data_IF_832368094225
#
_entry.id   IF_832368094225
#
_cell.length_a   1.000
_cell.length_b   1.000
_cell.length_c   1.000
_cell.angle_alpha   90.00
_cell.angle_beta   90.00
_cell.angle_gamma   90.00
#
_symmetry.space_group_name_H-M   'P 1'
#
loop_
_entity.id
_entity.type
_entity.pdbx_description
1 polymer ?
#
# COMPACT_ATOMS: atom_id res chain seq x y z
N UNK A 1 16.53 33.20 67.02
CA UNK A 1 17.14 32.24 67.88
C UNK A 1 17.19 30.85 67.78
N UNK A 2 17.88 30.51 67.02
CA UNK A 2 18.07 28.74 66.62
C UNK A 2 16.11 28.03 66.12
N UNK A 3 16.57 27.87 64.85
CA UNK A 3 17.05 27.11 63.75
C UNK A 3 16.38 25.64 64.43
N UNK A 4 15.79 24.96 63.68
CA UNK A 4 15.49 23.45 62.95
C UNK A 4 15.90 22.27 63.77
N UNK A 5 15.38 20.83 63.52
CA UNK A 5 14.65 20.02 62.30
C UNK A 5 13.76 18.96 62.88
N UNK A 6 13.34 18.76 61.76
CA UNK A 6 12.19 17.36 61.17
C UNK A 6 12.43 16.23 61.69
N UNK A 7 11.35 15.59 62.10
CA UNK A 7 11.46 14.19 62.30
C UNK A 7 10.94 13.27 60.96
N UNK A 8 11.91 12.11 60.58
CA UNK A 8 11.49 11.22 59.78
C UNK A 8 10.26 10.75 59.65
N UNK A 9 9.28 10.81 58.74
CA UNK A 9 7.97 10.11 58.46
C UNK A 9 8.65 8.99 57.04
N UNK A 10 8.44 7.54 57.50
CA UNK A 10 8.29 6.76 57.03
C UNK A 10 6.97 6.16 55.89
N UNK A 11 8.12 5.55 54.80
CA UNK A 11 7.55 4.62 53.64
C UNK A 11 5.75 4.61 54.14
N UNK A 12 4.87 4.18 53.61
CA UNK A 12 3.82 2.90 53.68
C UNK A 12 2.93 3.36 52.29
N UNK A 13 3.45 2.45 51.17
CA UNK A 13 2.93 2.19 50.03
C UNK A 13 2.07 1.31 50.02
N UNK A 14 0.50 1.13 50.51
CA UNK A 14 -0.46 0.64 50.57
C UNK A 14 -0.82 -0.28 49.33
N UNK A 15 -0.34 -1.50 49.38
CA UNK A 15 -0.67 -2.49 48.24
C UNK A 15 -2.04 -2.99 48.65
N UNK A 16 -3.07 -2.01 47.70
CA UNK A 16 -4.29 -2.37 47.21
C UNK A 16 -4.61 -3.39 46.70
N UNK A 17 -4.51 -4.74 46.52
CA UNK A 17 -4.95 -6.04 46.12
C UNK A 17 -6.63 -5.86 45.80
N UNK A 18 -6.78 -5.30 44.69
CA UNK A 18 -8.06 -5.24 44.32
C UNK A 18 -8.21 -6.98 43.41
N UNK A 19 -8.50 -7.89 43.67
CA UNK A 19 -9.39 -9.02 43.13
C UNK A 19 -10.17 -8.55 42.12
N UNK A 20 -9.44 -8.17 40.71
CA UNK A 20 -10.03 -8.01 39.50
C UNK A 20 -9.87 -9.16 38.57
N UNK A 21 -10.56 -9.82 38.18
CA UNK A 21 -10.76 -11.21 37.23
C UNK A 21 -10.73 -10.17 35.92
N UNK A 22 -9.64 -10.60 35.20
CA UNK A 22 -9.41 -9.97 33.55
C UNK A 22 -9.55 -8.69 33.14
N UNK A 23 -9.59 -7.70 33.75
CA UNK A 23 -9.83 -6.23 33.37
C UNK A 23 -8.28 -5.86 33.42
N UNK A 24 -7.70 -5.59 32.21
CA UNK A 24 -6.23 -5.02 32.04
C UNK A 24 -6.43 -3.64 32.43
N UNK A 25 -6.91 -2.59 33.59
CA UNK A 25 -7.97 -1.12 33.46
C UNK A 25 -6.49 -0.39 32.90
N UNK A 26 -5.43 -0.57 32.58
CA UNK A 26 -4.28 0.45 32.40
C UNK A 26 -4.07 -0.24 31.09
N UNK A 27 -4.85 -1.12 29.98
CA UNK A 27 -4.33 -1.55 29.11
C UNK A 27 -3.25 -2.34 28.13
N UNK A 28 -1.98 -2.61 29.30
CA UNK A 28 -1.09 -2.80 28.93
C UNK A 28 -0.75 -4.48 28.69
N UNK A 29 -0.06 -4.70 27.88
CA UNK A 29 0.02 -5.86 27.17
C UNK A 29 0.50 -7.20 28.20
N UNK A 30 -0.29 -8.29 28.04
CA UNK A 30 0.07 -9.44 28.58
C UNK A 30 2.06 -10.00 28.87
N UNK A 31 2.96 -9.84 29.70
CA UNK A 31 4.31 -9.81 29.99
C UNK A 31 4.82 -8.29 29.64
N UNK A 32 4.06 -7.24 29.59
CA UNK A 32 4.89 -5.93 29.98
C UNK A 32 5.64 -6.01 31.25
N UNK A 33 6.35 -5.07 31.36
CA UNK A 33 7.52 -5.39 32.42
C UNK A 33 7.54 -3.49 32.63
N UNK A 34 7.08 -2.33 32.34
CA UNK A 34 6.44 -1.62 32.38
C UNK A 34 5.75 -0.49 31.94
N UNK A 35 4.70 0.33 32.58
CA UNK A 35 3.63 1.15 32.34
C UNK A 35 4.12 2.15 30.92
N UNK A 36 5.29 1.90 30.28
CA UNK A 36 5.74 2.89 29.42
C UNK A 36 5.67 1.68 27.90
N UNK A 37 5.25 0.47 28.21
CA UNK A 37 5.31 -0.87 27.60
C UNK A 37 4.65 -0.11 26.40
N UNK A 38 3.39 0.36 26.60
CA UNK A 38 1.93 0.66 25.53
C UNK A 38 2.67 1.48 24.40
N UNK A 39 3.59 2.21 24.34
CA UNK A 39 4.30 3.17 23.64
C UNK A 39 5.64 2.23 22.62
N UNK A 40 5.52 1.10 23.25
CA UNK A 40 6.84 0.26 22.28
C UNK A 40 6.14 -0.46 21.24
N UNK A 41 6.83 -0.32 19.84
CA UNK A 41 6.68 -1.39 18.77
C UNK A 41 6.23 -3.05 19.44
N UNK A 42 5.69 -3.07 18.50
CA UNK A 42 5.80 -4.95 18.86
C UNK A 42 6.74 -5.38 18.25
N UNK A 43 7.98 -6.34 18.37
CA UNK A 43 8.87 -6.92 18.20
C UNK A 43 8.80 -7.78 16.42
N UNK A 44 9.70 -8.19 15.70
CA UNK A 44 8.89 -8.93 14.65
C UNK A 44 8.20 -10.49 14.85
N UNK A 45 9.00 -11.05 16.37
CA UNK A 45 8.08 -11.91 16.71
C UNK A 45 6.72 -11.96 17.30
N UNK A 46 6.40 -11.08 17.90
CA UNK A 46 5.30 -10.62 18.58
C UNK A 46 4.44 -10.26 16.94
N UNK A 47 4.98 -9.49 16.27
CA UNK A 47 4.12 -9.42 15.40
C UNK A 47 3.53 -10.75 14.03
N UNK A 48 4.03 -11.56 14.11
CA UNK A 48 4.15 -13.12 14.10
C UNK A 48 2.35 -13.85 14.65
N UNK A 49 2.70 -13.87 15.99
CA UNK A 49 1.76 -14.26 16.58
C UNK A 49 0.80 -13.08 16.72
N UNK A 50 0.58 -11.89 16.34
CA UNK A 50 -0.40 -10.99 16.05
C UNK A 50 -1.46 -11.74 14.71
N UNK A 51 -0.37 -11.59 13.54
CA UNK A 51 -0.90 -12.24 12.34
C UNK A 51 -1.68 -13.39 12.08
N UNK A 52 -0.80 -14.47 13.45
CA UNK A 52 -1.72 -15.97 13.19
C UNK A 52 -3.22 -15.69 14.45
N UNK A 53 -3.20 -14.88 15.28
CA UNK A 53 -4.40 -15.11 16.05
C UNK A 53 -5.64 -15.31 15.40
N UNK A 54 -6.11 -16.53 15.90
CA UNK A 54 -7.28 -17.30 15.49
C UNK A 54 -8.64 -16.46 15.55
N UNK A 55 -8.53 -15.60 16.38
CA UNK A 55 -10.21 -14.68 17.21
C UNK A 55 -9.76 -13.48 16.59
N UNK A 56 -9.05 -12.62 16.89
CA UNK A 56 -9.10 -11.54 17.08
C UNK A 56 -8.29 -10.58 15.17
N UNK A 57 -9.23 -10.35 14.56
CA UNK A 57 -9.47 -10.06 12.93
C UNK A 57 -8.33 -8.47 13.17
N UNK A 58 -8.50 -7.80 14.28
CA UNK A 58 -7.55 -6.61 14.06
C UNK A 58 -6.04 -6.36 14.49
N UNK A 59 -5.77 -7.57 15.52
CA UNK A 59 -4.22 -8.19 15.32
C UNK A 59 -3.94 -9.06 14.23
N UNK A 60 -4.32 -9.92 13.56
CA UNK A 60 -4.03 -10.14 12.52
C UNK A 60 -3.97 -9.30 11.23
N UNK A 61 -4.90 -7.80 11.60
CA UNK A 61 -4.08 -6.85 10.40
C UNK A 61 -3.32 -6.55 11.30
N UNK A 62 -2.58 -6.32 12.01
CA UNK A 62 -1.62 -5.30 12.48
C UNK A 62 -0.34 -6.00 12.51
N UNK A 63 -0.57 -7.59 12.55
CA UNK A 63 0.34 -8.14 12.47
C UNK A 63 1.07 -8.00 10.93
N UNK A 64 0.01 -8.74 10.41
CA UNK A 64 0.47 -8.42 8.85
C UNK A 64 0.65 -6.95 8.24
N UNK A 65 0.61 -6.11 8.91
CA UNK A 65 0.87 -4.64 8.17
C UNK A 65 2.15 -4.61 9.06
N UNK A 66 2.70 -5.11 10.57
CA UNK A 66 3.78 -4.83 10.86
C UNK A 66 4.87 -6.09 10.05
N UNK A 67 4.71 -6.64 10.00
CA UNK A 67 5.46 -7.75 9.23
C UNK A 67 6.17 -7.41 7.59
N UNK A 68 4.81 -6.77 7.23
CA UNK A 68 5.42 -6.39 5.35
C UNK A 68 6.31 -4.79 5.59
N UNK A 69 6.60 -4.36 6.74
CA UNK A 69 7.18 -3.47 6.74
C UNK A 69 8.59 -3.53 6.93
N UNK A 70 8.73 -5.08 7.37
CA UNK A 70 10.50 -5.51 7.48
C UNK A 70 11.24 -6.00 6.06
N UNK A 71 12.48 -6.09 6.34
CA UNK A 71 13.41 -6.26 5.10
C UNK A 71 13.50 -7.83 5.41
N UNK A 72 13.22 -8.08 5.45
CA UNK A 72 13.37 -10.09 5.72
C UNK A 72 11.45 -10.39 5.32
N UNK A 73 10.66 -9.64 5.05
CA UNK A 73 9.65 -9.87 4.52
C UNK A 73 9.13 -10.69 2.92
N UNK A 74 10.41 -10.58 2.73
CA UNK A 74 10.66 -10.85 0.96
C UNK A 74 10.56 -12.78 1.31
N UNK A 75 10.84 -13.25 2.27
CA UNK A 75 11.49 -14.52 2.38
C UNK A 75 10.24 -15.43 2.36
N UNK A 76 9.92 -16.39 1.88
CA UNK A 76 8.93 -17.47 1.11
C UNK A 76 7.89 -17.46 2.41
N UNK A 77 8.29 -17.65 3.51
CA UNK A 77 7.36 -18.49 5.00
C UNK A 77 6.59 -17.02 4.85
N UNK A 78 6.94 -15.71 4.65
CA UNK A 78 5.93 -14.53 5.27
C UNK A 78 5.34 -14.26 4.10
N UNK A 79 6.00 -14.37 2.64
CA UNK A 79 4.97 -14.55 1.55
C UNK A 79 3.63 -15.24 1.61
N UNK A 80 4.09 -16.67 1.62
CA UNK A 80 3.04 -17.77 2.43
C UNK A 80 2.09 -17.12 3.38
N UNK A 81 2.74 -16.75 4.43
CA UNK A 81 1.73 -16.07 5.60
C UNK A 81 0.55 -14.91 4.66
N UNK A 82 1.18 -14.18 3.79
CA UNK A 82 0.39 -13.02 3.27
C UNK A 82 -0.58 -13.28 1.96
N UNK A 83 -0.18 -14.76 1.21
CA UNK A 83 -1.38 -15.40 0.80
C UNK A 83 -2.25 -16.27 1.43
N UNK A 84 -1.94 -16.34 2.39
CA UNK A 84 -3.18 -17.10 3.31
C UNK A 84 -4.09 -16.00 3.79
N UNK A 85 -3.05 -14.73 4.00
CA UNK A 85 -4.00 -13.56 4.80
C UNK A 85 -4.77 -13.09 3.81
N UNK A 86 -4.50 -13.38 2.48
CA UNK A 86 -5.47 -12.22 1.14
C UNK A 86 -6.85 -12.89 1.10
N UNK A 87 -7.29 -14.27 1.63
CA UNK A 87 -8.47 -15.10 2.00
C UNK A 87 -8.50 -15.46 3.08
N UNK A 88 -8.50 -14.10 4.04
CA UNK A 88 -9.36 -13.81 6.04
C UNK A 88 -10.45 -13.61 5.24
N UNK A 89 -11.16 -13.88 6.56
CA UNK A 89 -12.59 -13.92 6.54
C UNK A 89 -12.62 -12.06 6.67
N UNK A 90 -12.11 -11.07 7.38
CA UNK A 90 -11.60 -10.07 7.85
C UNK A 90 -11.51 -9.30 6.58
N UNK A 91 -12.04 -8.57 5.55
CA UNK A 91 -11.48 -7.68 4.80
C UNK A 91 -9.76 -6.55 5.01
N UNK A 92 -10.02 -5.90 6.31
CA UNK A 92 -8.74 -5.37 6.83
C UNK A 92 -7.92 -5.98 6.47
N UNK A 93 -7.91 -7.42 7.14
CA UNK A 93 -6.51 -8.37 6.86
C UNK A 93 -6.61 -8.41 5.52
N UNK A 94 -7.34 -9.23 4.76
CA UNK A 94 -7.48 -9.16 3.17
C UNK A 94 -6.59 -7.85 2.61
N UNK A 95 -6.81 -6.85 2.72
CA UNK A 95 -6.30 -5.25 2.45
C UNK A 95 -4.88 -5.38 2.84
N UNK A 96 -4.82 -5.95 3.83
CA UNK A 96 -3.35 -5.98 4.51
C UNK A 96 -2.32 -6.66 4.08
N UNK A 97 -2.91 -8.04 3.49
CA UNK A 97 -2.51 -8.94 2.95
C UNK A 97 -2.04 -8.94 1.57
N UNK A 98 -3.10 -8.23 0.90
CA UNK A 98 -3.10 -7.47 -0.56
C UNK A 98 -1.63 -6.53 -0.89
N UNK A 99 -1.42 -5.99 -0.19
CA UNK A 99 -0.47 -4.90 0.09
C UNK A 99 0.43 -5.49 0.30
N UNK A 100 0.77 -6.46 1.41
CA UNK A 100 1.86 -7.15 1.71
C UNK A 100 2.53 -8.10 0.35
N UNK A 101 1.80 -8.72 -0.38
CA UNK A 101 2.02 -8.72 -1.69
C UNK A 101 2.13 -8.06 -2.89
N UNK A 102 1.64 -7.00 -3.21
CA UNK A 102 2.29 -6.23 -3.69
C UNK A 102 4.04 -5.54 -3.64
N UNK A 103 4.41 -5.49 -2.12
CA UNK A 103 5.79 -5.06 -1.54
C UNK A 103 6.76 -6.29 -1.88
N UNK A 104 6.19 -7.24 -1.46
CA UNK A 104 6.79 -8.57 -1.33
C UNK A 104 6.81 -9.72 -2.40
N UNK A 105 5.73 -10.21 -3.07
CA UNK A 105 5.09 -10.81 -3.95
C UNK A 105 5.79 -10.57 -5.48
N UNK A 106 5.75 -12.00 -6.49
CA UNK A 106 6.14 -12.30 -7.48
C UNK A 106 5.32 -11.88 -8.35
N UNK A 107 5.60 -12.06 -9.80
CA UNK A 107 4.54 -12.68 -10.53
C UNK A 107 3.25 -13.63 -10.84
N UNK A 108 4.21 -14.78 -10.08
CA UNK A 108 3.06 -15.64 -9.48
C UNK A 108 2.13 -15.64 -8.79
N UNK A 109 2.18 -14.62 -8.01
CA UNK A 109 1.25 -14.48 -7.20
C UNK A 109 0.30 -12.90 -8.21
N UNK A 110 0.43 -12.80 -9.13
CA UNK A 110 -0.89 -11.94 -9.92
C UNK A 110 -2.04 -12.37 -10.01
N UNK A 111 -2.41 -13.85 -10.53
CA UNK A 111 -3.75 -14.56 -10.42
C UNK A 111 -4.64 -13.79 -9.21
N UNK A 112 -3.54 -14.25 -7.78
CA UNK A 112 -4.69 -13.70 -6.56
C UNK A 112 -4.57 -12.55 -6.74
N UNK A 113 -4.00 -11.93 -6.63
CA UNK A 113 -4.13 -10.53 -7.01
C UNK A 113 -5.41 -9.92 -7.94
N UNK A 114 -5.31 -10.19 -8.84
CA UNK A 114 -6.39 -9.97 -9.98
C UNK A 114 -7.69 -10.91 -9.61
N UNK A 115 -7.91 -12.01 -8.81
CA UNK A 115 -8.74 -12.26 -8.02
C UNK A 115 -9.45 -11.31 -7.28
N UNK A 116 -8.49 -10.69 -6.43
CA UNK A 116 -9.02 -9.37 -5.29
C UNK A 116 -9.36 -8.12 -5.77
N UNK A 117 -8.79 -7.72 -7.55
CA UNK A 117 -9.81 -6.50 -8.05
C UNK A 117 -11.53 -7.11 -8.10
N UNK A 118 -11.97 -7.84 -7.58
CA UNK A 118 -13.42 -8.16 -7.62
C UNK A 118 -13.76 -8.94 -6.08
N UNK A 119 -13.22 -8.30 -4.94
CA UNK A 119 -13.41 -8.36 -4.05
C UNK A 119 -14.28 -7.49 -3.61
N UNK A 120 -15.68 -7.84 -2.63
CA UNK A 120 -16.52 -7.23 -2.33
C UNK A 120 -16.21 -5.65 -1.02
N UNK A 121 -15.15 -5.66 -0.71
CA UNK A 121 -14.74 -4.80 -0.18
C UNK A 121 -13.85 -3.67 -0.86
N UNK A 122 -14.14 -2.57 -0.81
CA UNK A 122 -13.19 -1.77 -2.00
C UNK A 122 -11.76 -1.30 -1.81
N UNK A 123 -11.23 -1.10 -0.47
CA UNK A 123 -10.36 -1.06 0.20
C UNK A 123 -9.09 -2.39 -0.54
N UNK A 124 -10.00 -3.43 -0.22
CA UNK A 124 -8.78 -4.66 -0.63
C UNK A 124 -9.45 -4.52 -2.30
N UNK A 125 -10.17 -4.25 -2.91
CA UNK A 125 -9.58 -3.90 -4.60
C UNK A 125 -8.94 -2.96 -4.64
N UNK A 126 -8.89 -1.72 -4.05
CA UNK A 126 -7.85 -0.58 -4.33
C UNK A 126 -6.50 -1.11 -3.96
N UNK A 127 -5.90 -1.62 -3.14
CA UNK A 127 -4.75 -2.59 -2.48
C UNK A 127 -4.41 -3.74 -3.82
N UNK A 128 -5.37 -4.49 -4.38
CA UNK A 128 -5.04 -5.14 -5.60
C UNK A 128 -4.57 -4.46 -6.39
N UNK A 129 -5.41 -3.43 -7.17
CA UNK A 129 -4.65 -2.59 -7.87
C UNK A 129 -3.58 -2.10 -7.68
N UNK A 130 -2.97 -1.60 -6.59
CA UNK A 130 -2.20 -0.90 -6.26
C UNK A 130 -0.73 -1.86 -6.11
N UNK A 131 -1.17 -3.16 -5.64
CA UNK A 131 -0.11 -4.26 -5.73
C UNK A 131 0.46 -4.43 -7.12
N UNK A 132 -0.86 -4.69 -8.22
CA UNK A 132 -0.33 -5.28 -10.08
C UNK A 132 0.68 -3.54 -10.36
N UNK A 133 0.45 -2.33 -9.62
CA UNK A 133 1.30 -1.26 -10.02
C UNK A 133 2.90 -1.77 -9.82
N UNK A 134 3.34 -2.64 -9.04
CA UNK A 134 4.37 -2.89 -8.30
C UNK A 134 4.74 -4.53 -8.56
N UNK A 135 4.17 -5.60 -9.47
CA UNK A 135 4.20 -6.64 -10.08
C UNK A 135 3.70 -6.63 -11.49
N UNK A 136 4.62 -6.60 -12.26
CA UNK A 136 4.31 -6.81 -13.84
C UNK A 136 3.70 -8.10 -14.44
N UNK A 137 2.60 -8.41 -14.83
CA UNK A 137 2.13 -9.32 -15.31
C UNK A 137 1.33 -9.18 -16.55
N UNK A 138 1.36 -9.48 -17.62
CA UNK A 138 0.60 -8.79 -18.39
C UNK A 138 -0.91 -10.06 -18.85
N UNK A 139 -1.03 -10.71 -17.73
CA UNK A 139 -2.35 -11.41 -17.86
C UNK A 139 -2.90 -10.66 -16.75
N UNK A 140 -3.11 -9.71 -15.93
CA UNK A 140 -3.78 -8.73 -15.70
C UNK A 140 -4.50 -8.06 -16.10
N UNK A 141 -3.84 -7.52 -17.28
CA UNK A 141 -4.45 -6.20 -18.08
C UNK A 141 -6.15 -6.39 -17.94
N UNK A 142 -6.48 -7.58 -18.94
CA UNK A 142 -8.31 -7.74 -18.58
C UNK A 142 -8.94 -7.50 -17.68
N UNK A 143 -8.19 -7.82 -15.94
CA UNK A 143 -8.89 -7.56 -15.00
C UNK A 143 -9.01 -5.78 -14.71
N UNK A 144 -8.02 -5.28 -14.74
CA UNK A 144 -7.91 -3.76 -15.11
C UNK A 144 -8.03 -2.88 -15.66
N UNK A 145 -8.33 -3.37 -16.69
CA UNK A 145 -9.29 -2.49 -17.63
C UNK A 145 -10.56 -2.91 -17.12
N UNK A 146 -11.29 -3.94 -16.85
CA UNK A 146 -12.50 -4.01 -16.12
C UNK A 146 -12.75 -2.95 -14.77
N UNK A 147 -11.92 -3.21 -13.76
CA UNK A 147 -11.47 -2.20 -12.54
C UNK A 147 -11.28 -1.05 -12.74
N UNK A 148 -10.86 -0.37 -14.26
CA UNK A 148 -10.49 1.41 -14.31
C UNK A 148 -12.52 1.64 -15.18
N UNK A 149 -12.84 0.33 -15.46
CA UNK A 149 -14.28 1.01 -15.80
C UNK A 149 -15.29 1.82 -15.23
N UNK A 150 -15.75 2.81 -15.14
CA UNK A 150 -16.80 3.74 -14.20
C UNK A 150 -17.59 2.86 -14.03
N UNK A 151 -18.60 2.18 -14.93
CA UNK A 151 -19.71 1.65 -15.13
C UNK A 151 -19.90 0.25 -14.29
N UNK A 152 -18.59 -0.50 -13.95
CA UNK A 152 -18.51 -1.41 -13.09
C UNK A 152 -17.81 -1.48 -11.87
N UNK A 153 -17.24 -0.45 -11.61
CA UNK A 153 -16.00 0.00 -10.57
C UNK A 153 -16.64 1.42 -10.31
N UNK A 154 -17.71 1.64 -9.19
CA UNK A 154 -18.05 2.92 -8.74
C UNK A 154 -16.88 3.74 -7.49
N UNK A 155 -16.08 2.52 -6.95
CA UNK A 155 -14.59 3.35 -6.28
C UNK A 155 -13.59 4.28 -7.04
N UNK A 156 -13.62 5.58 -7.03
CA UNK A 156 -12.93 6.32 -7.86
C UNK A 156 -11.24 5.81 -7.79
N UNK A 157 -10.86 5.50 -6.38
CA UNK A 157 -10.08 5.20 -5.95
C UNK A 157 -9.41 4.12 -6.66
N UNK A 158 -10.28 2.80 -6.42
CA UNK A 158 -9.72 2.01 -7.68
C UNK A 158 -9.53 2.09 -9.02
N UNK A 159 -9.98 2.62 -9.67
CA UNK A 159 -10.33 3.40 -11.22
C UNK A 159 -8.63 3.94 -11.03
N UNK A 160 -8.24 4.75 -10.43
CA UNK A 160 -7.44 5.79 -9.99
C UNK A 160 -5.66 4.58 -9.95
N UNK A 161 -5.83 3.47 -9.15
CA UNK A 161 -4.81 2.37 -9.16
C UNK A 161 -4.74 1.39 -10.30
N UNK A 162 -6.39 1.05 -10.57
CA UNK A 162 -5.59 0.55 -12.01
C UNK A 162 -5.50 1.09 -13.18
N UNK A 163 -5.90 2.44 -13.31
CA UNK A 163 -5.21 3.81 -14.32
C UNK A 163 -3.58 3.51 -14.15
N UNK A 164 -3.24 3.44 -12.97
CA UNK A 164 -1.61 3.76 -12.56
C UNK A 164 -1.29 2.38 -13.30
N UNK A 165 -1.60 1.07 -12.60
CA UNK A 165 -1.62 -0.15 -13.04
C UNK A 165 -1.07 -0.55 -14.81
N UNK A 166 -2.02 0.17 -15.56
CA UNK A 166 -1.82 0.31 -16.68
C UNK A 166 -0.99 1.03 -17.68
N UNK A 167 -0.36 1.95 -16.71
CA UNK A 167 0.74 2.99 -17.35
C UNK A 167 1.51 1.97 -17.66
N UNK A 168 1.95 0.67 -17.44
CA UNK A 168 2.61 -0.39 -17.76
C UNK A 168 2.58 -1.03 -18.85
N UNK A 169 1.80 -1.32 -19.27
CA UNK A 169 0.83 -2.18 -20.62
C UNK A 169 1.13 -1.41 -22.09
N UNK A 170 2.44 -1.48 -22.74
CA UNK A 170 2.12 -0.99 -23.94
C UNK A 170 1.36 -1.64 -25.02
N UNK A 171 0.27 -1.65 -25.12
CA UNK A 171 -1.17 -2.05 -25.42
C UNK A 171 -1.79 -1.43 -26.12
N UNK A 172 -2.19 -0.93 -27.77
CA UNK A 172 -2.69 -0.35 -28.71
C UNK A 172 -4.53 -0.45 -27.29
N UNK A 173 -4.94 -1.31 -27.14
CA UNK A 173 -6.10 -1.26 -26.36
C UNK A 173 -6.27 -0.24 -25.13
N UNK A 174 -4.88 -0.77 -24.57
CA UNK A 174 -4.70 -0.04 -23.04
C UNK A 174 -4.76 1.46 -23.39
N UNK A 175 -4.09 2.21 -24.18
CA UNK A 175 -4.04 3.37 -24.80
C UNK A 175 -5.38 3.95 -24.96
N UNK A 176 -6.14 3.35 -25.65
CA UNK A 176 -7.76 3.56 -26.11
C UNK A 176 -8.19 3.99 -24.76
N UNK A 177 -8.26 3.08 -24.11
CA UNK A 177 -9.54 2.84 -22.39
C UNK A 177 -8.91 3.87 -21.27
N UNK A 178 -7.47 4.17 -21.71
CA UNK A 178 -6.83 5.69 -20.93
C UNK A 178 -7.44 6.81 -21.76
N UNK A 179 -7.31 7.00 -22.96
CA UNK A 179 -8.06 8.19 -23.61
C UNK A 179 -9.45 8.42 -23.18
N UNK A 180 -10.46 7.64 -23.38
CA UNK A 180 -11.47 7.56 -22.92
C UNK A 180 -12.01 7.50 -21.47
N UNK A 181 -10.85 7.29 -20.53
CA UNK A 181 -10.92 7.62 -19.01
C UNK A 181 -10.56 8.98 -18.34
N UNK A 182 -10.30 9.80 -19.48
CA UNK A 182 -10.09 11.72 -19.11
C UNK A 182 -11.39 12.10 -19.15
N UNK A 183 -12.41 11.34 -19.49
CA UNK A 183 -13.96 11.31 -19.10
C UNK A 183 -14.57 11.08 -17.86
N UNK A 184 -13.68 10.42 -17.24
CA UNK A 184 -14.10 10.28 -15.74
C UNK A 184 -14.22 11.59 -15.14
N UNK A 185 -15.52 11.15 -14.31
CA UNK A 185 -16.06 12.29 -12.56
C UNK A 185 -15.09 12.76 -11.96
N UNK A 186 -14.46 11.62 -12.03
CA UNK A 186 -13.49 11.81 -10.71
C UNK A 186 -12.01 12.72 -11.81
N UNK A 187 -11.79 13.75 -11.05
CA UNK A 187 -10.08 14.49 -11.40
C UNK A 187 -9.29 13.42 -10.86
N UNK A 188 -9.25 12.53 -9.61
CA UNK A 188 -8.06 12.11 -9.19
C UNK A 188 -7.88 10.85 -10.72
N UNK A 189 -9.40 10.32 -11.30
CA UNK A 189 -8.86 9.32 -12.25
C UNK A 189 -8.30 10.21 -13.64
N UNK A 190 -8.85 10.83 -13.75
CA UNK A 190 -8.11 11.78 -14.92
C UNK A 190 -6.74 12.42 -15.03
N UNK A 191 -6.43 12.87 -13.85
CA UNK A 191 -4.97 13.12 -13.23
C UNK A 191 -3.28 11.48 -13.52
N UNK A 192 -4.29 10.49 -12.69
CA UNK A 192 -3.68 9.19 -13.09
C UNK A 192 -3.78 8.73 -14.50
N UNK A 193 -4.61 8.51 -15.27
CA UNK A 193 -4.84 9.07 -16.88
C UNK A 193 -3.76 9.76 -17.49
N UNK A 194 -4.03 10.43 -17.59
CA UNK A 194 -2.74 11.88 -17.73
C UNK A 194 -1.46 11.29 -17.86
N UNK A 195 -1.13 11.14 -16.25
CA UNK A 195 0.29 10.19 -16.15
C UNK A 195 0.93 9.13 -16.90
N UNK A 196 -0.18 7.81 -16.60
CA UNK A 196 0.10 6.67 -17.32
C UNK A 196 -0.02 6.99 -19.07
N UNK A 197 -0.94 7.92 -19.86
CA UNK A 197 -0.39 8.10 -21.07
C UNK A 197 0.81 8.94 -21.68
N UNK A 198 0.89 10.03 -20.68
CA UNK A 198 2.54 10.07 -20.74
C UNK A 198 3.93 9.40 -20.93
N UNK A 199 3.36 8.64 -20.17
CA UNK A 199 4.50 7.43 -19.73
C UNK A 199 4.68 6.37 -20.79
N UNK A 200 3.63 6.18 -21.25
CA UNK A 200 3.06 5.04 -22.33
C UNK A 200 3.86 5.67 -23.96
N UNK A 201 3.06 6.89 -23.59
CA UNK A 201 3.30 7.66 -25.34
C UNK A 201 4.93 8.96 -25.32
N UNK A 202 4.96 9.40 -24.44
CA UNK A 202 6.40 10.98 -23.96
C UNK A 202 5.54 11.54 -24.40
N UNK A 203 4.05 11.55 -25.34
CA UNK A 203 3.03 13.05 -25.67
C UNK A 203 2.85 13.69 -23.96
N UNK A 204 2.73 14.89 -24.23
CA UNK A 204 1.56 15.15 -23.25
C UNK A 204 0.75 16.22 -23.48
N UNK A 205 -0.70 16.52 -23.89
CA UNK A 205 -1.86 16.75 -24.45
C UNK A 205 -3.00 17.39 -23.36
N UNK A 206 -2.15 16.87 -21.85
CA UNK A 206 -2.94 17.15 -20.59
C UNK A 206 -4.01 16.66 -20.32
N UNK A 207 -5.10 17.41 -20.24
CA UNK A 207 -6.54 16.85 -20.08
C UNK A 207 -7.59 16.92 -21.44
N UNK A 208 -6.58 17.36 -22.93
CA UNK A 208 -7.51 17.37 -23.97
C UNK A 208 -7.61 16.00 -24.13
N UNK A 209 -8.97 15.67 -23.84
CA UNK A 209 -8.99 14.28 -25.00
C UNK A 209 -9.34 14.25 -26.06
N UNK A 210 -9.22 15.48 -27.44
CA UNK A 210 -9.76 15.22 -28.41
C UNK A 210 -8.06 15.34 -29.01
N UNK A 211 -7.44 16.41 -28.44
CA UNK A 211 -6.02 16.26 -28.62
C UNK A 211 -5.47 15.12 -28.82
N UNK A 212 -5.71 14.27 -27.85
CA UNK A 212 -5.31 12.52 -27.43
C UNK A 212 -5.72 11.78 -28.62
N UNK A 213 -7.20 11.93 -28.83
CA UNK A 213 -7.74 11.02 -29.66
C UNK A 213 -7.04 11.40 -31.10
N UNK A 214 -6.97 12.78 -31.74
CA UNK A 214 -6.42 12.74 -32.80
C UNK A 214 -4.90 12.76 -32.96
N UNK A 215 -4.24 12.94 -32.32
CA UNK A 215 -3.04 12.26 -32.00
C UNK A 215 -2.81 10.63 -32.49
N UNK A 216 -4.18 9.52 -31.44
CA UNK A 216 -3.93 8.34 -31.61
C UNK A 216 -4.02 7.66 -33.24
N UNK A 217 -5.63 8.87 -33.75
CA UNK A 217 -6.00 8.82 -35.41
C UNK A 217 -4.76 8.68 -36.01
N UNK A 218 -3.70 9.69 -35.89
CA UNK A 218 -2.83 10.20 -36.58
C UNK A 218 -1.43 9.90 -36.78
N UNK A 219 -1.17 8.69 -35.80
CA UNK A 219 0.64 7.99 -35.31
C UNK A 219 -0.20 6.81 -35.79
N UNK A 220 1.12 5.85 -35.91
CA UNK A 220 1.47 4.16 -36.18
C UNK A 220 2.16 3.66 -35.02
N UNK A 221 2.71 4.22 -34.60
CA UNK A 221 4.00 4.02 -33.59
C UNK A 221 3.40 4.99 -32.54
N UNK A 222 2.88 4.21 -31.28
CA UNK A 222 2.27 4.98 -29.98
C UNK A 222 2.89 4.86 -29.14
N UNK A 223 4.34 4.05 -28.73
CA UNK A 223 5.10 3.73 -27.66
C UNK A 223 6.26 4.41 -28.14
N UNK A 224 7.06 4.31 -29.22
CA UNK A 224 8.13 4.85 -29.73
C UNK A 224 9.17 5.94 -28.84
N UNK A 225 8.04 6.83 -28.00
CA UNK A 225 8.92 7.78 -27.05
C UNK A 225 8.46 7.90 -25.98
N UNK A 226 8.04 6.53 -25.48
CA UNK A 226 7.72 5.74 -24.10
C UNK A 226 8.81 6.15 -22.98
N UNK A 227 8.44 6.49 -21.87
CA UNK A 227 9.24 6.21 -20.54
C UNK A 227 9.16 4.94 -19.26
N UNK A 228 10.51 5.06 -19.11
CA UNK A 228 10.43 3.68 -17.97
C UNK A 228 9.14 3.84 -16.84
N UNK A 229 8.55 2.68 -16.91
CA UNK A 229 7.51 2.92 -15.82
C UNK A 229 7.74 3.19 -14.33
N UNK A 230 7.39 3.87 -13.57
CA UNK A 230 7.63 3.47 -12.26
C UNK A 230 6.61 3.64 -11.50
N UNK A 231 5.95 2.76 -10.43
CA UNK A 231 5.15 3.00 -9.41
C UNK A 231 4.95 4.08 -8.61
N UNK A 232 4.03 4.89 -8.73
CA UNK A 232 4.48 5.82 -7.20
C UNK A 232 4.12 5.80 -6.04
N UNK A 233 5.05 6.48 -5.26
CA UNK A 233 5.27 6.08 -4.05
C UNK A 233 4.79 7.70 -3.36
N UNK A 234 4.11 7.07 -2.38
CA UNK A 234 3.55 8.32 -1.09
C UNK A 234 5.07 9.02 -0.82
N UNK A 235 4.85 10.57 -1.12
CA UNK A 235 6.38 11.38 -0.20
C UNK A 235 5.17 12.03 0.44
N UNK A 236 5.45 11.96 1.85
CA UNK A 236 4.76 13.60 2.59
C UNK A 236 5.96 14.12 2.21
N UNK A 237 5.21 15.52 2.34
CA UNK A 237 6.15 16.99 2.77
C UNK A 237 6.49 17.07 3.73
N UNK A 238 8.20 17.31 3.54
CA UNK A 238 9.07 17.65 4.87
C UNK A 238 8.08 18.81 6.01
N UNK A 239 7.91 18.53 7.05
CA UNK A 239 8.00 19.18 8.09
C UNK A 239 9.33 20.45 8.49
N UNK A 240 8.91 21.72 8.82
CA UNK A 240 9.69 22.36 8.95
C UNK A 240 11.15 21.98 9.55
N UNK A 241 10.63 21.17 11.00
CA UNK A 241 12.06 20.88 11.57
C UNK A 241 12.90 19.68 10.95
N UNK A 242 12.47 18.89 9.74
CA UNK A 242 13.08 17.93 8.97
C UNK A 242 14.10 18.13 7.56
N UNK A 243 13.78 19.90 7.71
CA UNK A 243 14.93 20.80 7.79
C UNK A 243 16.24 20.78 7.65
N UNK A 244 16.14 20.99 9.13
CA UNK A 244 17.15 21.03 10.11
C UNK A 244 18.43 19.61 9.54
N UNK A 245 19.34 20.43 9.72
CA UNK A 245 20.71 19.38 9.52
C UNK A 245 20.95 18.35 10.47
N UNK A 246 21.54 17.37 10.09
CA UNK A 246 21.14 15.89 11.06
C UNK A 246 19.90 15.48 11.23
N UNK A 247 18.46 16.11 11.17
CA UNK A 247 17.25 15.26 11.12
C UNK A 247 16.76 14.53 10.16
N UNK A 248 16.38 13.24 10.93
CA UNK A 248 16.43 11.83 9.75
C UNK A 248 15.55 11.96 9.01
N UNK A 249 15.53 11.93 7.56
CA UNK A 249 14.95 12.70 6.62
C UNK A 249 13.24 10.69 6.57
N UNK A 250 12.16 11.56 6.63
CA UNK A 250 10.95 10.97 6.38
C UNK A 250 11.05 9.65 5.69
N UNK A 251 10.91 8.63 6.10
CA UNK A 251 10.94 7.16 5.68
C UNK A 251 9.90 7.28 4.43
N UNK A 252 10.20 7.73 3.44
CA UNK A 252 9.30 7.86 2.02
C UNK A 252 9.90 6.55 1.44
N UNK A 253 8.88 5.75 1.09
CA UNK A 253 8.89 4.72 0.01
C UNK A 253 9.82 5.34 -1.45
N UNK A 254 10.45 4.74 -1.66
CA UNK A 254 11.51 4.71 -3.47
C UNK A 254 10.37 4.29 -4.07
N UNK A 255 9.83 5.00 -5.49
CA UNK A 255 9.40 4.74 -6.64
C UNK A 255 10.62 3.59 -7.16
N UNK A 256 9.82 3.12 -7.83
CA UNK A 256 10.72 1.66 -8.59
C UNK A 256 10.31 1.12 -9.46
N UNK A 257 11.03 0.14 -10.49
CA UNK A 257 10.81 -0.57 -11.29
C UNK A 257 9.62 -1.97 -10.28
N UNK A 258 8.35 -2.16 -11.54
CA UNK A 258 7.40 -3.01 -10.97
C UNK A 258 8.70 -4.82 -11.07
N UNK A 259 8.36 -5.48 -10.42
CA UNK A 259 9.06 -6.87 -10.48
C UNK A 259 8.30 -7.46 -11.59
N UNK A 260 9.13 -7.97 -12.26
CA UNK A 260 8.73 -9.12 -13.25
C UNK A 260 9.00 -8.32 -14.88
N UNK A 261 9.38 -6.82 -14.83
CA UNK A 261 10.03 -6.47 -15.86
C UNK A 261 10.95 -6.36 -16.71
N UNK A 262 10.99 -7.12 -18.16
CA UNK A 262 12.30 -7.46 -18.60
C UNK A 262 12.85 -6.23 -18.67
N UNK A 263 14.60 -6.65 -19.00
CA UNK A 263 15.65 -5.26 -19.02
C UNK A 263 15.60 -4.59 -19.78
N UNK A 264 14.95 -5.29 -20.87
CA UNK A 264 14.65 -4.69 -22.41
C UNK A 264 13.64 -3.10 -21.82
N UNK A 265 12.46 -3.37 -21.14
CA UNK A 265 11.29 -2.71 -21.18
C UNK A 265 11.75 -1.60 -19.71
N UNK A 266 12.60 -1.66 -19.24
CA UNK A 266 13.06 -1.16 -18.13
C UNK A 266 13.90 0.46 -18.83
N UNK A 267 14.77 0.20 -19.80
CA UNK A 267 15.54 1.24 -20.38
C UNK A 267 14.26 1.91 -21.35
N UNK A 268 13.93 3.21 -21.10
CA UNK A 268 12.60 4.28 -22.21
C UNK A 268 13.93 4.36 -23.09
N UNK A 269 13.61 4.13 -24.58
CA UNK A 269 14.10 4.66 -26.11
C UNK A 269 14.07 5.91 -26.08
#
# INVERSE_FOLDING_TARGET
MVIRTSLLGALGASAIALAACNSNPLGLRPGATSVLDFAREPSPSEAVDMALDKYNADRRYKGTLLLAKQRFASEQVYVDLFVQRATDTDPGVRAAATRALGLHGRPEHAPLLVERLTDADPAVREEAARALQRIHEPSAIDALLLAMDRTREPEAAVRVEAARALGQYPQPRVLEKLIAALADDSLSVNFATVFSLRTLTGQDFGFDRAGWQGWYNATTDYFAARSAYLYPSFQRDKRWYEYIPMVPQPSNEPSGLPVGVSPDMSQGR
#
